data_IF_337882417747
#
_entry.id   IF_337882417747
#
_cell.length_a   1.000
_cell.length_b   1.000
_cell.length_c   1.000
_cell.angle_alpha   90.00
_cell.angle_beta   90.00
_cell.angle_gamma   90.00
#
_symmetry.space_group_name_H-M   'P 1'
#
loop_
_entity.id
_entity.type
_entity.pdbx_description
1 polymer ?
#
# COMPACT_ATOMS: atom_id res chain seq x y z
N UNK A 1 11.69 16.86 17.34
CA UNK A 1 10.34 17.43 15.76
C UNK A 1 9.23 16.23 16.57
N UNK A 2 8.11 16.56 15.66
CA UNK A 2 6.83 16.57 16.04
C UNK A 2 6.90 15.93 14.53
N UNK A 3 5.92 14.75 14.59
CA UNK A 3 6.12 14.26 12.93
C UNK A 3 4.57 13.25 12.67
N UNK A 4 3.86 13.86 12.35
CA UNK A 4 2.87 12.73 11.78
C UNK A 4 3.29 11.77 10.39
N UNK A 5 3.08 10.31 10.97
CA UNK A 5 3.16 9.51 10.14
C UNK A 5 2.26 8.36 10.19
N UNK A 6 2.26 6.85 8.81
CA UNK A 6 1.97 5.99 8.78
C UNK A 6 2.82 4.57 9.32
N UNK A 7 2.95 4.05 10.16
CA UNK A 7 3.45 3.18 10.16
C UNK A 7 3.33 2.05 9.39
N UNK A 8 4.91 1.57 8.52
CA UNK A 8 4.55 0.36 7.41
C UNK A 8 5.19 -1.13 8.29
N UNK A 9 6.21 -0.81 9.01
CA UNK A 9 6.86 -2.05 9.68
C UNK A 9 7.22 -1.85 10.90
N UNK A 10 7.19 -3.18 12.05
CA UNK A 10 7.95 -3.23 13.23
C UNK A 10 8.83 -4.22 12.97
N UNK A 11 10.33 -3.83 13.57
CA UNK A 11 10.94 -5.41 13.68
C UNK A 11 11.58 -5.08 15.08
N UNK A 12 11.57 -6.38 15.53
CA UNK A 12 12.16 -6.21 16.54
C UNK A 12 13.59 -6.36 17.05
N UNK A 13 14.47 -5.25 17.44
CA UNK A 13 15.77 -4.89 17.83
C UNK A 13 16.29 -4.97 18.81
N UNK A 14 16.75 -5.97 18.91
CA UNK A 14 17.81 -6.55 20.68
C UNK A 14 16.71 -6.52 21.30
N UNK A 15 16.62 -6.68 22.52
CA UNK A 15 15.94 -7.70 23.61
C UNK A 15 14.84 -6.76 24.06
N UNK A 16 14.97 -5.16 23.35
CA UNK A 16 13.67 -3.87 24.66
C UNK A 16 13.47 -3.61 23.56
N UNK A 17 13.98 -2.94 22.11
CA UNK A 17 13.46 -2.22 21.64
C UNK A 17 13.10 -2.46 20.15
N UNK A 18 12.34 -1.70 19.14
CA UNK A 18 12.28 -2.39 17.87
C UNK A 18 12.77 -1.22 16.85
N UNK A 19 12.86 -1.25 15.57
CA UNK A 19 12.90 -0.31 14.33
C UNK A 19 11.70 -0.49 13.76
N UNK A 20 11.02 0.83 13.93
CA UNK A 20 9.97 1.11 13.07
C UNK A 20 10.07 1.70 11.74
N UNK A 21 9.49 1.45 10.01
CA UNK A 21 9.77 1.91 9.16
C UNK A 21 8.39 2.37 8.98
N UNK A 22 8.00 4.27 8.54
CA UNK A 22 7.17 4.85 8.96
C UNK A 22 7.22 5.92 7.68
N UNK A 23 6.07 6.07 7.22
CA UNK A 23 5.57 7.27 6.01
C UNK A 23 5.14 8.15 6.69
N UNK A 24 5.73 9.42 6.13
CA UNK A 24 5.85 10.63 7.05
C UNK A 24 5.20 11.49 5.94
N UNK A 25 4.62 12.52 6.53
CA UNK A 25 4.02 14.01 5.72
C UNK A 25 5.10 14.94 5.09
N UNK A 26 6.43 14.96 5.70
CA UNK A 26 7.71 15.56 5.59
C UNK A 26 8.91 14.98 5.55
N UNK A 27 9.03 13.94 5.78
CA UNK A 27 10.32 13.07 6.00
C UNK A 27 10.55 12.18 5.13
N UNK A 28 9.17 12.12 4.72
CA UNK A 28 9.24 10.64 3.28
C UNK A 28 9.35 9.34 4.31
N UNK A 29 9.78 8.37 3.96
CA UNK A 29 10.07 7.05 4.90
C UNK A 29 11.04 6.92 5.23
N UNK A 30 11.03 7.03 6.54
CA UNK A 30 12.10 6.93 7.54
C UNK A 30 12.21 5.80 8.49
N UNK A 31 13.55 5.66 9.35
CA UNK A 31 13.42 4.73 10.17
C UNK A 31 13.78 5.08 11.39
N UNK A 32 12.77 4.71 12.36
CA UNK A 32 12.94 5.00 13.82
C UNK A 32 13.14 4.03 14.85
N UNK A 33 14.07 4.54 15.36
CA UNK A 33 14.55 3.42 16.72
C UNK A 33 13.65 3.98 17.79
N UNK A 34 12.89 2.88 18.11
CA UNK A 34 12.19 2.52 19.14
C UNK A 34 12.48 1.71 20.46
N UNK A 35 13.27 2.59 20.95
CA UNK A 35 14.35 1.88 22.65
C UNK A 35 13.46 1.99 23.94
N UNK A 36 13.34 0.48 24.28
CA UNK A 36 12.96 0.29 25.45
C UNK A 36 11.50 0.20 25.45
N UNK A 37 10.79 -0.09 24.07
CA UNK A 37 9.41 -0.29 23.72
C UNK A 37 8.83 -1.73 24.97
N UNK A 38 9.66 -2.27 24.47
CA UNK A 38 9.30 -4.10 25.41
C UNK A 38 9.76 -3.78 26.95
N UNK A 39 9.33 -2.99 28.01
CA UNK A 39 9.38 -3.01 29.31
C UNK A 39 9.37 -4.49 30.31
N UNK A 40 8.90 -4.81 30.09
CA UNK A 40 8.13 -6.06 30.26
C UNK A 40 8.44 -7.39 29.58
N UNK A 41 9.06 -8.49 29.73
CA UNK A 41 9.47 -9.68 28.94
C UNK A 41 8.19 -9.92 28.02
N UNK A 42 7.08 -9.41 27.80
CA UNK A 42 5.31 -9.85 27.05
C UNK A 42 5.85 -8.94 26.20
N UNK A 43 6.19 -9.23 24.95
CA UNK A 43 6.41 -9.41 23.65
C UNK A 43 5.33 -8.18 22.88
N UNK A 44 4.25 -8.23 23.05
CA UNK A 44 2.88 -7.09 22.73
C UNK A 44 3.73 -5.87 21.98
N UNK A 45 3.46 -5.95 20.76
CA UNK A 45 3.97 -4.91 20.12
C UNK A 45 2.93 -3.47 20.59
N UNK A 46 3.73 -2.63 20.88
CA UNK A 46 2.25 -1.40 20.92
C UNK A 46 1.02 -1.20 19.87
N UNK A 47 0.03 -0.61 20.22
CA UNK A 47 -0.74 -1.00 19.02
C UNK A 47 -0.50 0.57 18.55
N UNK A 48 -0.06 1.66 18.73
CA UNK A 48 0.32 2.87 18.28
C UNK A 48 1.93 2.56 16.96
N UNK A 49 2.46 1.34 17.08
CA UNK A 49 3.58 0.58 16.25
C UNK A 49 2.45 0.03 14.93
N UNK A 50 1.54 -0.66 15.08
CA UNK A 50 0.88 -1.61 14.31
C UNK A 50 0.89 -1.17 13.04
N UNK A 51 1.52 -1.97 12.19
CA UNK A 51 1.12 -1.75 10.63
C UNK A 51 0.06 -0.76 10.18
N UNK A 52 0.23 0.55 9.46
CA UNK A 52 -1.08 0.63 9.15
C UNK A 52 -1.84 2.16 10.03
N UNK A 53 -1.00 1.66 11.18
CA UNK A 53 -1.60 2.81 12.12
C UNK A 53 -0.98 4.58 11.89
N UNK A 54 -2.03 5.34 11.98
CA UNK A 54 -1.64 6.77 11.44
C UNK A 54 -1.29 7.17 13.31
N UNK A 55 -0.05 7.74 13.30
CA UNK A 55 0.47 8.19 14.44
C UNK A 55 1.10 8.98 14.86
N UNK A 56 0.84 10.27 15.67
CA UNK A 56 2.16 11.36 15.83
C UNK A 56 3.24 11.08 16.88
N UNK A 57 4.19 11.39 16.14
CA UNK A 57 5.56 11.03 17.15
C UNK A 57 6.10 12.14 17.32
N UNK A 58 6.85 12.18 18.21
CA UNK A 58 7.94 13.01 19.07
C UNK A 58 9.33 12.23 18.55
N UNK A 59 10.04 13.16 17.55
CA UNK A 59 11.28 12.34 16.73
C UNK A 59 12.62 13.29 17.29
N UNK A 60 13.44 12.83 17.44
CA UNK A 60 15.16 12.90 17.77
C UNK A 60 15.64 12.48 16.66
N UNK A 61 16.09 13.34 15.89
CA UNK A 61 17.34 13.30 15.07
C UNK A 61 18.60 12.51 15.56
N UNK A 62 19.13 11.36 14.39
CA UNK A 62 20.16 10.64 14.85
C UNK A 62 21.40 10.80 13.69
N UNK A 63 22.27 9.64 13.60
CA UNK A 63 23.18 10.02 12.26
C UNK A 63 22.41 9.57 11.12
N UNK A 64 21.97 8.32 11.32
CA UNK A 64 21.48 6.97 10.62
C UNK A 64 19.65 7.36 10.68
N UNK A 65 19.55 7.22 11.49
CA UNK A 65 18.07 7.14 11.55
C UNK A 65 17.34 8.13 12.88
N UNK A 66 15.94 8.22 13.34
CA UNK A 66 15.71 8.86 13.95
C UNK A 66 15.13 8.58 15.21
N UNK A 67 15.11 8.80 16.26
CA UNK A 67 14.90 8.17 18.04
C UNK A 67 13.76 8.67 18.29
N UNK A 68 12.70 7.45 18.52
CA UNK A 68 11.49 7.71 19.37
C UNK A 68 11.67 8.51 20.75
N UNK A 69 11.26 9.81 20.47
CA UNK A 69 11.14 10.33 22.19
C UNK A 69 9.52 10.00 22.78
N UNK A 70 8.37 10.06 21.82
CA UNK A 70 7.15 9.86 22.45
C UNK A 70 6.08 9.65 21.59
N UNK A 71 5.30 8.98 21.76
CA UNK A 71 4.16 8.66 21.09
C UNK A 71 2.81 9.98 21.74
N UNK A 72 2.32 11.01 20.89
CA UNK A 72 1.64 11.35 21.59
C UNK A 72 0.37 11.57 21.19
N UNK A 73 -0.36 10.70 20.06
CA UNK A 73 -1.64 10.38 19.57
C UNK A 73 -1.24 8.99 18.40
N UNK A 74 -2.63 8.51 18.39
CA UNK A 74 -2.36 7.33 17.45
C UNK A 74 -3.91 7.18 17.16
N UNK A 75 -4.28 7.10 15.58
CA UNK A 75 -5.17 6.67 15.48
C UNK A 75 -5.29 5.07 14.75
N UNK A 76 -5.60 4.19 15.56
CA UNK A 76 -5.73 3.13 15.52
C UNK A 76 -7.16 2.74 14.29
N UNK A 77 -6.82 2.45 13.28
CA UNK A 77 -7.28 1.82 12.05
C UNK A 77 -8.17 0.81 12.68
N UNK A 78 -9.61 0.80 13.33
CA UNK A 78 -10.38 -0.24 13.80
C UNK A 78 -11.04 -1.34 12.88
N UNK A 79 -10.87 -0.62 11.65
CA UNK A 79 -10.90 -1.50 10.64
C UNK A 79 -9.94 -2.34 10.34
N UNK A 80 -8.85 -2.34 10.60
CA UNK A 80 -7.50 -3.51 10.44
C UNK A 80 -7.51 -4.24 11.57
N UNK A 81 -8.53 -4.64 12.53
CA UNK A 81 -8.64 -5.16 13.68
C UNK A 81 -10.53 -5.62 13.60
N UNK A 82 -11.09 -5.50 12.49
CA UNK A 82 -12.63 -5.69 12.36
C UNK A 82 -12.80 -7.07 11.55
N UNK A 83 -11.74 -6.99 10.44
CA UNK A 83 -11.57 -7.77 9.29
C UNK A 83 -10.23 -8.38 8.33
N UNK A 84 -10.92 -9.36 7.98
CA UNK A 84 -9.77 -10.15 7.47
C UNK A 84 -9.03 -9.27 5.95
N UNK A 85 -10.12 -8.54 5.49
CA UNK A 85 -10.19 -8.38 3.83
C UNK A 85 -9.23 -7.10 4.37
N UNK A 86 -9.60 -6.11 5.27
CA UNK A 86 -8.77 -4.75 5.51
C UNK A 86 -7.32 -4.90 5.99
N UNK A 87 -7.31 -6.19 6.50
CA UNK A 87 -6.30 -6.81 7.07
C UNK A 87 -5.04 -7.09 5.94
N UNK A 88 -5.36 -8.06 5.24
CA UNK A 88 -4.64 -7.93 3.58
C UNK A 88 -4.62 -6.94 2.71
N UNK A 89 -6.00 -5.86 2.88
CA UNK A 89 -5.47 -4.74 2.10
C UNK A 89 -4.30 -3.79 2.66
N UNK A 90 -4.37 -3.54 3.94
CA UNK A 90 -3.45 -2.78 4.61
C UNK A 90 -1.87 -3.18 3.71
N UNK A 91 -1.93 -4.77 4.17
CA UNK A 91 -0.57 -5.24 4.24
C UNK A 91 0.06 -5.19 3.07
N UNK A 92 -0.55 -5.04 1.64
CA UNK A 92 -0.70 -4.91 0.36
C UNK A 92 -0.18 -3.56 0.21
N UNK A 93 -0.63 -2.82 0.75
CA UNK A 93 -0.22 -0.85 0.34
C UNK A 93 1.36 -1.18 0.97
N UNK A 94 1.14 -1.93 2.25
CA UNK A 94 2.47 -1.35 3.51
C UNK A 94 4.11 -1.90 2.45
N UNK A 95 3.51 -3.33 2.36
CA UNK A 95 4.29 -4.28 1.44
C UNK A 95 4.89 -3.60 0.31
N UNK A 96 4.15 -2.90 -0.65
CA UNK A 96 4.16 -2.44 -1.90
C UNK A 96 5.20 -0.73 -1.75
N UNK A 97 4.88 0.12 -0.87
CA UNK A 97 5.63 1.11 -0.13
C UNK A 97 6.32 0.82 0.13
N UNK A 98 7.00 0.06 1.09
CA UNK A 98 8.82 -1.07 2.05
C UNK A 98 9.27 -0.90 0.15
N UNK A 99 8.85 -2.39 -0.40
CA UNK A 99 9.65 -2.61 -1.87
C UNK A 99 10.07 -1.42 -2.91
N UNK A 100 8.57 -0.09 -2.96
CA UNK A 100 9.61 0.21 -4.15
C UNK A 100 9.28 1.84 -3.74
N UNK A 101 9.08 2.30 -2.65
CA UNK A 101 9.18 3.42 -2.43
C UNK A 101 11.17 3.96 -1.73
N UNK A 102 11.53 4.16 -2.84
CA UNK A 102 13.04 4.76 -1.94
C UNK A 102 12.51 5.68 -0.65
N UNK A 103 13.90 6.20 -0.24
CA UNK A 103 14.27 6.61 1.18
C UNK A 103 14.18 8.39 0.71
N UNK A 104 13.46 9.39 1.43
CA UNK A 104 13.61 10.59 1.83
C UNK A 104 13.25 11.46 0.23
N UNK A 105 12.51 10.87 -1.06
CA UNK A 105 12.22 11.50 -2.39
C UNK A 105 10.79 10.93 -2.97
N UNK A 106 9.98 11.94 -3.17
CA UNK A 106 8.84 12.05 -3.79
C UNK A 106 7.76 11.42 -3.02
N UNK A 107 7.39 12.12 -1.50
CA UNK A 107 6.61 11.77 -0.90
C UNK A 107 5.36 12.99 -0.53
N UNK A 108 5.75 13.84 -0.94
CA UNK A 108 4.48 15.01 -0.60
C UNK A 108 3.05 14.64 -0.82
N UNK A 109 2.96 13.59 -2.63
CA UNK A 109 1.82 13.10 -2.77
C UNK A 109 1.21 11.71 -2.21
N UNK A 110 2.30 11.28 -2.15
CA UNK A 110 2.20 9.46 -1.64
C UNK A 110 1.55 9.23 -0.27
N UNK A 111 2.19 10.25 0.79
CA UNK A 111 1.31 10.63 2.35
C UNK A 111 -0.04 10.75 2.31
N UNK A 112 -0.48 12.20 1.46
CA UNK A 112 -1.86 12.36 1.57
C UNK A 112 -2.65 11.19 0.76
N UNK A 113 -2.31 10.46 -0.37
CA UNK A 113 -3.04 9.65 -1.27
C UNK A 113 -3.12 8.34 0.19
N UNK A 114 -2.04 7.71 1.43
CA UNK A 114 -2.10 6.42 2.01
C UNK A 114 -3.29 7.18 2.76
N UNK A 115 -3.11 8.21 3.87
CA UNK A 115 -3.88 8.88 4.58
C UNK A 115 -5.19 8.70 4.37
N UNK A 116 -5.99 9.27 2.80
CA UNK A 116 -7.07 8.88 2.49
C UNK A 116 -7.50 7.92 2.26
N UNK A 117 -6.98 7.00 1.50
CA UNK A 117 -7.17 5.66 1.67
C UNK A 117 -6.91 5.46 3.02
N UNK A 118 -6.49 5.31 3.72
CA UNK A 118 -6.58 4.86 5.36
C UNK A 118 -8.14 5.07 5.73
N UNK A 119 -8.28 6.25 5.59
CA UNK A 119 -9.91 6.87 6.47
C UNK A 119 -10.93 6.79 5.84
N UNK A 120 -10.89 5.68 4.44
CA UNK A 120 -11.63 5.65 3.40
C UNK A 120 -11.81 3.88 3.79
N UNK A 121 -10.96 2.79 4.01
CA UNK A 121 -11.12 1.36 3.66
C UNK A 121 -11.80 1.31 4.83
N UNK A 122 -12.95 0.42 4.05
CA UNK A 122 -13.67 -0.71 5.18
C UNK A 122 -13.56 -2.11 4.73
N UNK A 123 -14.57 -2.77 5.28
CA UNK A 123 -14.49 -4.73 5.21
C UNK A 123 -15.21 -4.91 4.01
N UNK A 124 -15.78 -3.68 3.37
CA UNK A 124 -16.95 -4.11 2.32
C UNK A 124 -16.12 -3.76 0.88
N UNK A 125 -15.18 -2.50 1.22
CA UNK A 125 -14.48 -1.92 -0.28
C UNK A 125 -13.16 -2.33 -0.14
N UNK A 126 -12.52 -3.16 0.57
CA UNK A 126 -11.04 -3.09 0.55
C UNK A 126 -10.21 -3.30 -0.31
N UNK A 127 -11.01 -4.52 -1.46
CA UNK A 127 -10.61 -4.81 -2.59
C UNK A 127 -10.12 -3.64 -3.27
N UNK A 128 -11.73 -3.07 -4.06
CA UNK A 128 -11.64 -2.31 -5.03
C UNK A 128 -10.52 -1.00 -4.58
N UNK A 129 -10.84 -0.85 -3.24
CA UNK A 129 -10.03 0.83 -2.67
C UNK A 129 -8.18 0.54 -2.94
N UNK A 130 -8.00 -0.44 -2.52
CA UNK A 130 -6.86 -1.49 -2.33
C UNK A 130 -6.33 -0.82 -4.00
N UNK A 131 -7.11 -1.49 -5.11
CA UNK A 131 -7.01 -1.75 -6.71
C UNK A 131 -7.09 -0.20 -6.82
N UNK A 132 -7.51 1.10 -6.49
CA UNK A 132 -7.79 2.22 -7.17
C UNK A 132 -6.57 2.49 -6.28
N UNK A 133 -5.77 2.51 -5.29
CA UNK A 133 -4.65 2.82 -4.82
C UNK A 133 -3.60 2.81 -5.37
N UNK A 134 -3.30 1.19 -5.84
CA UNK A 134 -2.40 0.56 -6.93
C UNK A 134 -2.54 1.89 -7.80
N UNK A 135 -3.10 1.56 -8.85
CA UNK A 135 -3.51 2.56 -9.84
C UNK A 135 -2.80 4.18 -9.48
N UNK A 136 -3.39 4.70 -9.01
CA UNK A 136 -2.85 6.16 -8.38
C UNK A 136 -1.71 6.30 -7.80
N UNK A 137 -0.93 5.24 -7.29
CA UNK A 137 -0.14 5.50 -6.67
C UNK A 137 1.24 5.28 -7.51
N UNK A 138 1.05 4.15 -8.71
CA UNK A 138 1.68 3.76 -9.95
C UNK A 138 1.95 5.19 -10.71
N UNK A 139 0.88 5.55 -10.71
CA UNK A 139 0.48 7.02 -11.69
C UNK A 139 1.58 8.11 -10.92
N UNK A 140 1.57 7.89 -9.34
CA UNK A 140 2.65 8.99 -9.41
C UNK A 140 3.90 8.91 -9.37
N UNK A 141 4.12 7.63 -9.50
CA UNK A 141 5.71 7.19 -9.73
C UNK A 141 5.80 7.09 -11.41
N UNK A 142 4.75 7.61 -12.12
CA UNK A 142 5.12 7.89 -13.71
C UNK A 142 4.94 6.20 -14.25
N UNK A 143 4.22 5.78 -14.17
CA UNK A 143 3.69 3.91 -14.34
C UNK A 143 2.06 4.58 -14.62
N UNK A 144 1.76 5.73 -14.98
CA UNK A 144 0.17 5.88 -15.65
C UNK A 144 -0.31 4.70 -16.38
N UNK A 145 -1.05 3.65 -16.47
CA UNK A 145 -1.72 3.24 -17.52
C UNK A 145 -2.35 3.53 -18.76
N UNK A 146 -1.40 3.02 -19.93
CA UNK A 146 -2.21 3.59 -21.07
C UNK A 146 -3.35 3.16 -21.53
N UNK A 147 -4.76 3.57 -21.73
CA UNK A 147 -6.14 3.04 -21.81
C UNK A 147 -6.36 2.78 -23.35
N UNK A 148 -6.59 1.91 -24.16
CA UNK A 148 -6.73 1.68 -25.45
C UNK A 148 -8.49 1.57 -25.43
N UNK A 149 -8.80 2.55 -26.03
CA UNK A 149 -10.58 2.59 -25.85
C UNK A 149 -11.21 1.42 -27.23
N UNK A 150 -10.70 1.00 -27.66
CA UNK A 150 -10.81 0.19 -29.38
C UNK A 150 -10.34 -1.13 -29.08
N UNK A 151 -10.85 -2.04 -30.03
CA UNK A 151 -10.70 -3.55 -30.20
C UNK A 151 -11.26 -4.77 -29.13
N UNK A 152 -11.42 -6.13 -29.82
CA UNK A 152 -11.55 -7.19 -29.45
C UNK A 152 -11.31 -7.65 -27.80
N UNK A 153 -9.90 -7.61 -28.89
CA UNK A 153 -9.67 -8.64 -28.22
C UNK A 153 -8.02 -7.57 -27.35
N UNK A 154 -8.66 -7.26 -25.74
CA UNK A 154 -7.59 -6.53 -24.72
C UNK A 154 -6.76 -7.17 -23.78
N UNK A 155 -5.74 -6.67 -23.40
CA UNK A 155 -4.43 -7.16 -22.98
C UNK A 155 -4.14 -6.30 -22.21
N UNK A 156 -3.87 -6.35 -20.41
CA UNK A 156 -3.13 -5.47 -19.73
C UNK A 156 -1.45 -6.17 -19.72
N UNK A 157 -0.67 -5.12 -20.36
CA UNK A 157 0.29 -5.45 -20.15
C UNK A 157 1.14 -4.15 -19.32
N UNK A 158 2.69 -4.08 -19.56
CA UNK A 158 3.54 -2.93 -18.64
C UNK A 158 3.20 -1.40 -18.90
N UNK A 159 2.59 -1.50 -20.25
CA UNK A 159 2.37 -0.22 -20.82
C UNK A 159 1.08 0.52 -20.43
N UNK A 160 -0.21 -0.45 -20.23
CA UNK A 160 -1.30 -0.69 -19.88
C UNK A 160 -2.14 -1.11 -20.40
N UNK A 161 -3.10 -0.82 -20.74
CA UNK A 161 -4.31 -1.72 -21.61
C UNK A 161 -4.36 -1.88 -22.99
N UNK A 162 -3.91 -2.52 -23.77
CA UNK A 162 -3.87 -2.41 -24.77
C UNK A 162 -4.32 -3.81 -25.84
N UNK A 163 -4.59 -3.26 -27.80
CA UNK A 163 -4.95 -4.56 -27.89
C UNK A 163 -3.36 -5.21 -29.01
N UNK A 164 -3.86 -6.81 -29.22
CA UNK A 164 -3.12 -7.60 -29.78
C UNK A 164 -1.64 -7.04 -30.50
N UNK A 165 -1.95 -5.62 -31.43
CA UNK A 165 -1.23 -5.00 -32.47
C UNK A 165 0.07 -4.15 -31.80
N UNK A 166 -0.75 -3.68 -30.66
CA UNK A 166 0.04 -2.66 -29.84
C UNK A 166 1.09 -3.35 -29.18
N UNK A 167 1.10 -4.64 -28.60
CA UNK A 167 2.51 -5.33 -28.25
C UNK A 167 3.45 -5.53 -28.05
N UNK A 168 4.20 -5.10 -27.57
CA UNK A 168 5.61 -5.72 -28.01
C UNK A 168 5.75 -6.77 -27.77
N UNK A 169 6.45 -7.73 -28.61
CA UNK A 169 6.69 -9.50 -28.85
C UNK A 169 7.34 -9.95 -27.48
N UNK A 170 7.48 -9.69 -26.53
CA UNK A 170 8.33 -10.02 -25.89
C UNK A 170 7.58 -10.09 -24.33
N UNK A 171 6.43 -9.15 -23.91
CA UNK A 171 5.93 -8.50 -22.62
C UNK A 171 4.86 -9.87 -22.20
N UNK A 172 5.23 -10.03 -20.47
CA UNK A 172 4.04 -10.39 -20.04
C UNK A 172 2.79 -10.13 -20.03
N UNK A 173 1.95 -10.32 -20.32
CA UNK A 173 0.47 -9.82 -20.34
C UNK A 173 -0.39 -10.71 -19.78
N UNK A 174 -1.80 -10.14 -19.11
CA UNK A 174 -3.20 -10.85 -18.90
C UNK A 174 -4.20 -10.52 -19.77
N UNK A 175 -5.03 -11.38 -20.59
CA UNK A 175 -6.09 -11.00 -21.13
C UNK A 175 -7.36 -10.13 -20.07
N UNK A 176 -7.85 -9.12 -20.53
CA UNK A 176 -8.63 -8.22 -20.28
C UNK A 176 -9.83 -8.09 -20.95
N UNK A 177 -11.13 -7.69 -20.26
CA UNK A 177 -12.67 -7.46 -20.81
C UNK A 177 -12.85 -6.31 -20.90
N UNK A 178 -13.49 -5.97 -22.01
CA UNK A 178 -13.97 -3.89 -21.84
C UNK A 178 -14.76 -3.95 -20.78
N UNK A 179 -14.99 -4.36 -19.53
CA UNK A 179 -15.83 -4.31 -18.51
C UNK A 179 -14.44 -4.26 -17.60
N UNK A 180 -13.15 -4.99 -17.59
CA UNK A 180 -11.90 -4.48 -16.97
C UNK A 180 -11.86 -3.69 -17.55
N UNK A 181 -11.60 -3.01 -18.56
CA UNK A 181 -10.46 -1.35 -19.10
C UNK A 181 -11.79 -0.40 -18.37
N UNK A 182 -13.15 -0.86 -18.11
CA UNK A 182 -13.88 0.41 -17.28
C UNK A 182 -14.24 0.24 -16.55
N UNK A 183 -13.63 -0.50 -15.66
CA UNK A 183 -13.23 -0.46 -13.66
C UNK A 183 -12.15 -0.14 -13.77
N UNK A 184 -11.02 -0.27 -14.49
CA UNK A 184 -9.89 0.41 -13.94
C UNK A 184 -9.64 1.93 -14.64
N UNK A 185 -10.37 2.49 -15.87
CA UNK A 185 -10.32 3.52 -15.94
C UNK A 185 -11.63 4.52 -14.41
N UNK A 186 -12.43 3.78 -13.88
CA UNK A 186 -13.32 4.47 -12.71
C UNK A 186 -12.35 4.30 -11.52
N UNK A 187 -11.57 2.57 -11.32
CA UNK A 187 -10.43 3.26 -10.21
C UNK A 187 -9.44 4.40 -10.27
N UNK A 188 -9.18 4.98 -11.84
CA UNK A 188 -8.24 6.02 -11.96
C UNK A 188 -8.67 7.36 -11.75
N UNK A 189 -9.79 7.55 -12.00
CA UNK A 189 -11.05 8.88 -11.76
C UNK A 189 -11.60 8.92 -10.65
N UNK A 190 -12.15 7.95 -9.67
CA UNK A 190 -12.61 8.10 -8.24
C UNK A 190 -12.32 8.56 -7.39
N UNK A 191 -12.90 9.29 -6.64
CA UNK A 191 -12.42 9.57 -5.29
C UNK A 191 -12.19 8.37 -4.13
N UNK A 192 -11.69 8.10 -3.03
CA UNK A 192 -11.83 7.26 -1.84
C UNK A 192 -13.25 7.20 -1.72
N UNK A 193 -13.57 8.17 -1.16
CA UNK A 193 -14.74 7.95 -0.64
C UNK A 193 -16.11 7.76 -0.82
N UNK A 194 -16.25 7.88 -2.75
CA UNK A 194 -17.10 7.19 -3.56
C UNK A 194 -16.91 6.10 -3.93
N UNK A 195 -16.32 5.26 -3.50
CA UNK A 195 -15.79 4.01 -3.37
C UNK A 195 -16.80 3.15 -2.50
N UNK A 196 -17.69 1.96 -2.86
CA UNK A 196 -18.60 1.30 -1.99
C UNK A 196 -18.83 0.05 -2.20
N UNK A 197 -18.13 -0.59 -3.31
CA UNK A 197 -18.51 -2.00 -3.92
C UNK A 197 -17.29 -2.58 -3.60
N UNK A 198 -17.29 -3.98 -3.76
CA UNK A 198 -16.49 -4.99 -3.53
C UNK A 198 -15.45 -5.15 -5.14
N UNK A 199 -14.33 -5.27 -5.68
CA UNK A 199 -14.18 -5.60 -6.73
C UNK A 199 -12.91 -6.33 -6.76
N UNK A 200 -12.78 -7.88 -6.48
CA UNK A 200 -11.68 -8.85 -5.91
C UNK A 200 -10.61 -8.74 -7.47
N UNK A 201 -11.37 -9.21 -8.74
CA UNK A 201 -10.80 -9.12 -9.60
C UNK A 201 -9.74 -7.76 -10.30
N UNK A 202 -10.77 -6.86 -9.49
CA UNK A 202 -9.62 -5.38 -10.55
C UNK A 202 -8.37 -5.05 -9.49
N UNK A 203 -8.22 -6.12 -8.08
CA UNK A 203 -7.22 -6.23 -7.11
C UNK A 203 -5.91 -6.81 -7.71
N UNK A 204 -6.32 -8.16 -8.84
CA UNK A 204 -5.26 -8.78 -9.50
C UNK A 204 -5.04 -8.57 -10.51
N UNK A 205 -5.94 -7.55 -11.28
CA UNK A 205 -5.16 -6.79 -12.26
C UNK A 205 -4.18 -5.53 -11.88
N UNK A 206 -4.69 -4.87 -11.09
CA UNK A 206 -3.94 -3.77 -10.47
C UNK A 206 -2.65 -4.08 -9.67
N UNK A 207 -2.60 -5.26 -9.18
CA UNK A 207 -1.50 -6.15 -8.45
C UNK A 207 -0.63 -6.82 -9.49
N UNK A 208 -1.18 -7.67 -10.37
CA UNK A 208 -0.30 -7.80 -12.26
C UNK A 208 0.63 -6.36 -12.47
N UNK A 209 -0.45 -5.44 -12.89
CA UNK A 209 0.19 -4.13 -13.03
C UNK A 209 1.28 -3.80 -12.34
N UNK A 210 1.31 -4.01 -10.96
CA UNK A 210 2.25 -3.24 -10.02
C UNK A 210 3.28 -3.93 -10.40
N UNK A 211 3.53 -5.55 -10.22
CA UNK A 211 4.79 -6.34 -10.14
C UNK A 211 5.52 -6.23 -11.59
N UNK A 212 4.77 -5.74 -12.89
CA UNK A 212 5.04 -5.26 -13.61
C UNK A 212 6.47 -4.11 -13.80
N UNK A 213 5.42 -2.98 -13.65
CA UNK A 213 5.94 -1.57 -13.39
C UNK A 213 7.16 -1.57 -12.36
N UNK A 214 6.81 -2.07 -11.20
CA UNK A 214 8.24 -1.98 -10.08
C UNK A 214 8.63 -3.04 -9.95
N UNK A 215 9.23 -3.66 -11.18
CA UNK A 215 10.23 -4.78 -11.37
C UNK A 215 10.10 -5.98 -9.84
N UNK A 216 8.73 -6.30 -9.16
CA UNK A 216 8.84 -6.74 -8.35
C UNK A 216 8.52 -8.30 -9.09
N UNK A 217 8.96 -9.63 -8.05
CA UNK A 217 8.54 -10.80 -8.25
C UNK A 217 7.41 -11.41 -7.71
N UNK A 218 6.69 -10.61 -6.60
CA UNK A 218 5.71 -11.14 -5.57
C UNK A 218 5.78 -10.11 -4.85
N UNK A 219 4.44 -9.90 -4.48
CA UNK A 219 3.67 -9.22 -3.17
C UNK A 219 3.17 -10.37 -2.09
N UNK A 220 3.60 -10.94 -0.73
CA UNK A 220 3.47 -11.72 -0.02
C UNK A 220 2.55 -11.62 0.70
N UNK A 221 1.78 -10.04 1.05
CA UNK A 221 0.75 -10.18 1.59
C UNK A 221 -0.30 -10.38 0.52
N UNK A 222 -0.50 -10.24 -0.76
CA UNK A 222 -1.30 -10.49 -1.97
C UNK A 222 -1.34 -12.21 -1.99
N UNK A 223 0.43 -13.03 -2.13
CA UNK A 223 -0.32 -14.22 -1.79
C UNK A 223 -0.69 -14.97 -0.68
N UNK A 224 -1.04 -14.08 0.78
CA UNK A 224 -1.71 -14.79 1.57
C UNK A 224 -2.87 -14.79 1.50
N UNK A 225 -3.07 -13.54 0.83
CA UNK A 225 -4.86 -13.16 0.51
C UNK A 225 -5.06 -14.37 -0.31
N UNK A 226 -4.46 -14.79 -1.35
CA UNK A 226 -5.19 -15.66 -2.74
C UNK A 226 -5.04 -17.14 -2.18
N UNK A 227 -4.26 -17.28 -1.20
CA UNK A 227 -4.40 -19.12 -0.45
C UNK A 227 -5.21 -18.87 0.70
N UNK A 228 -5.24 -17.73 1.22
CA UNK A 228 -6.39 -17.67 2.48
C UNK A 228 -7.75 -17.87 1.64
N UNK A 229 -8.48 -17.19 0.56
CA UNK A 229 -9.47 -17.37 -0.45
C UNK A 229 -9.97 -18.39 -1.12
N UNK A 230 -8.97 -19.23 -1.12
CA UNK A 230 -8.98 -20.69 -1.41
C UNK A 230 -9.35 -22.05 -0.53
N UNK A 231 -9.77 -21.44 0.89
CA UNK A 231 -10.15 -21.84 1.88
C UNK A 231 -11.29 -21.48 2.19
N UNK A 232 -12.04 -20.58 1.66
CA UNK A 232 -13.55 -19.80 1.84
C UNK A 232 -14.22 -20.54 0.97
#
# INVERSE_FOLDING_TARGET
MKVEGIVLRLIKYKESSAIATVLTDDLGKISINCQRIYRNKNWVDPPALETMSLTNFVLREGRTMYYLDEIESTVRMEAMASGHKVFFAGHIVAELLLKSLENEYQVASIYPLTKTYLENLTEKNAYYLTATWIFKYLSLLGYKPYINMGGESLYLSQSGIVSLDQMDASGTILPVTGKDRDMVIRAMNSRFADIKDTAYDLLDKAVFYALLNLDLNKINSYELLKNWRYYE
#
